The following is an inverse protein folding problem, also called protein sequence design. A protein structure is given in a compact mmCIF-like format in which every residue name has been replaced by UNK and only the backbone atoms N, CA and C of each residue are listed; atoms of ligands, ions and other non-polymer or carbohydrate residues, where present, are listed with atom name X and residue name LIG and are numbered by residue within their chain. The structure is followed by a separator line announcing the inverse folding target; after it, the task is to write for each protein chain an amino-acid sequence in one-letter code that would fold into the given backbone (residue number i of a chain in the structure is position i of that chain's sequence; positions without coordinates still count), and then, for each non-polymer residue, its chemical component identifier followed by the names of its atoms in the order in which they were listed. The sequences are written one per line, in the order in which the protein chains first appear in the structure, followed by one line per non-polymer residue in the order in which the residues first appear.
data_IF_181303506304
#
_entry.id   IF_181303506304
#
_cell.length_a   1.000
_cell.length_b   1.000
_cell.length_c   1.000
_cell.angle_alpha   90.00
_cell.angle_beta   90.00
_cell.angle_gamma   90.00
#
_symmetry.space_group_name_H-M   'P 1'
#
loop_
_entity.id
_entity.type
_entity.pdbx_description
1 polymer ?
#
# COMPACT_ATOMS: atom_id res chain seq x y z
N UNK A 1 2.14 83.06 12.95
CA UNK A 1 0.72 83.02 14.03
C UNK A 1 0.07 81.40 12.88
N UNK A 2 -0.01 80.63 14.35
CA UNK A 2 -0.48 79.69 13.95
C UNK A 2 -2.19 79.40 13.16
N UNK A 3 -3.04 78.83 12.15
CA UNK A 3 -3.51 77.96 12.24
C UNK A 3 -4.42 77.11 11.64
N UNK A 4 -3.97 76.14 12.17
CA UNK A 4 -4.56 74.81 11.92
C UNK A 4 -5.42 74.39 11.28
N UNK A 5 -6.11 73.93 9.96
CA UNK A 5 -7.24 72.88 9.77
C UNK A 5 -6.47 71.85 9.55
N UNK A 6 -6.73 71.20 10.80
CA UNK A 6 -7.02 69.58 10.70
C UNK A 6 -8.53 69.07 10.36
N UNK A 7 -8.38 68.96 9.17
CA UNK A 7 -9.44 68.12 8.36
C UNK A 7 -9.87 66.70 8.79
N UNK A 8 -10.60 66.59 9.98
CA UNK A 8 -11.19 65.44 10.44
C UNK A 8 -10.92 64.54 9.34
N UNK A 9 -9.93 62.81 9.78
CA UNK A 9 -10.31 61.97 9.08
C UNK A 9 -11.31 61.45 9.98
N UNK A 10 -12.14 61.41 9.52
CA UNK A 10 -13.40 60.20 10.16
C UNK A 10 -12.75 58.77 9.71
N UNK A 11 -12.76 58.06 10.52
CA UNK A 11 -12.25 57.16 10.58
C UNK A 11 -13.63 56.31 9.90
N UNK A 12 -13.83 55.45 9.08
CA UNK A 12 -14.81 54.21 8.62
C UNK A 12 -14.74 53.66 9.65
N UNK A 13 -15.24 53.36 10.47
CA UNK A 13 -15.75 51.90 11.18
C UNK A 13 -16.18 51.24 10.06
N UNK A 14 -15.10 50.30 9.60
CA UNK A 14 -15.84 49.38 8.92
C UNK A 14 -16.44 48.93 9.95
N UNK A 15 -18.04 48.00 9.57
CA UNK A 15 -18.75 47.63 10.31
C UNK A 15 -18.25 45.56 10.51
N UNK A 16 -17.47 45.73 11.61
CA UNK A 16 -16.61 44.46 11.74
C UNK A 16 -17.72 43.89 12.44
N UNK A 17 -18.22 42.64 11.95
CA UNK A 17 -18.92 41.93 12.31
C UNK A 17 -18.35 41.13 12.94
N UNK A 18 -19.03 40.67 14.12
CA UNK A 18 -17.86 39.39 15.24
C UNK A 18 -17.74 38.67 14.88
N UNK A 19 -16.64 37.91 14.40
CA UNK A 19 -16.29 36.46 13.83
C UNK A 19 -15.76 35.47 15.31
N UNK A 20 -15.48 35.97 16.25
CA UNK A 20 -15.62 35.84 17.48
C UNK A 20 -17.13 35.10 17.97
N UNK A 21 -16.90 33.53 18.42
CA UNK A 21 -18.22 32.83 19.37
C UNK A 21 -17.78 32.67 20.71
N UNK A 22 -18.50 33.53 21.61
CA UNK A 22 -18.62 32.95 23.16
C UNK A 22 -19.74 32.29 23.11
N UNK A 23 -19.65 31.22 23.98
CA UNK A 23 -20.60 30.09 24.65
C UNK A 23 -19.90 29.41 25.91
N UNK A 24 -20.69 28.83 27.34
CA UNK A 24 -20.36 28.89 28.30
C UNK A 24 -19.36 27.62 28.06
N UNK A 25 -19.65 26.55 27.73
CA UNK A 25 -18.92 25.69 27.17
C UNK A 25 -17.78 25.82 26.23
N UNK A 26 -16.69 25.21 26.08
CA UNK A 26 -15.89 25.40 25.41
C UNK A 26 -16.12 24.44 23.98
N UNK A 27 -15.78 24.75 22.84
CA UNK A 27 -15.72 23.98 20.99
C UNK A 27 -14.83 22.81 21.22
N UNK A 28 -14.95 21.44 21.14
CA UNK A 28 -13.93 20.47 21.16
C UNK A 28 -14.16 20.65 19.31
N UNK A 29 -12.93 19.61 18.81
CA UNK A 29 -12.79 20.19 17.23
C UNK A 29 -12.07 18.59 17.26
N UNK A 30 -12.48 18.21 15.88
CA UNK A 30 -11.85 17.05 15.29
C UNK A 30 -11.79 17.39 13.57
N UNK A 31 -10.53 18.55 13.26
CA UNK A 31 -10.02 19.20 12.20
C UNK A 31 -9.62 17.48 10.68
N UNK A 32 -9.64 16.22 11.51
CA UNK A 32 -9.06 15.46 10.40
C UNK A 32 -10.62 15.06 9.74
N UNK A 33 -11.80 15.27 10.65
CA UNK A 33 -13.01 14.52 10.05
C UNK A 33 -14.01 16.33 9.52
N UNK A 34 -13.21 17.45 9.59
CA UNK A 34 -13.72 18.23 9.48
C UNK A 34 -14.77 19.03 10.38
N UNK A 35 -14.68 18.67 11.76
CA UNK A 35 -15.66 18.25 12.69
C UNK A 35 -15.70 19.20 13.85
N UNK A 36 -16.83 19.96 14.23
CA UNK A 36 -16.70 20.73 15.81
C UNK A 36 -18.25 20.34 16.95
N UNK A 37 -17.58 20.03 17.78
CA UNK A 37 -18.92 19.92 18.78
C UNK A 37 -19.09 20.85 19.83
N UNK A 38 -20.42 21.32 19.94
CA UNK A 38 -21.38 21.90 20.89
C UNK A 38 -21.25 20.79 22.05
N UNK A 39 -20.93 21.39 22.87
CA UNK A 39 -21.60 20.62 24.21
C UNK A 39 -22.72 21.43 24.71
N UNK A 40 -22.69 22.57 24.61
CA UNK A 40 -23.90 23.27 25.36
C UNK A 40 -25.10 22.60 24.29
N UNK A 41 -26.11 22.88 25.38
CA UNK A 41 -27.60 22.93 25.43
C UNK A 41 -27.93 23.41 24.02
N UNK A 42 -29.05 22.73 23.29
CA UNK A 42 -29.21 23.47 22.36
C UNK A 42 -30.95 24.14 22.19
N UNK A 43 -30.85 25.62 22.52
CA UNK A 43 -31.33 26.92 22.43
C UNK A 43 -32.42 26.75 21.63
N UNK A 44 -33.58 26.01 21.82
CA UNK A 44 -34.89 26.15 20.54
C UNK A 44 -35.94 27.36 21.23
N UNK A 45 -36.12 28.07 21.09
CA UNK A 45 -37.12 29.25 21.33
C UNK A 45 -38.50 28.63 20.83
N UNK A 46 -39.66 28.21 21.59
CA UNK A 46 -40.84 28.31 21.24
C UNK A 46 -41.56 29.02 20.15
N UNK A 47 -41.29 30.46 20.41
CA UNK A 47 -41.81 31.34 19.86
C UNK A 47 -40.93 32.00 18.75
N UNK A 48 -39.71 31.30 18.39
CA UNK A 48 -39.30 31.38 16.97
C UNK A 48 -39.22 30.00 15.96
N UNK A 49 -40.02 30.55 15.15
CA UNK A 49 -39.64 28.94 13.44
C UNK A 49 -38.61 28.05 14.17
N UNK A 50 -38.33 26.86 14.14
CA UNK A 50 -37.39 26.11 15.05
C UNK A 50 -36.11 26.55 13.85
N UNK A 51 -36.36 26.28 13.01
CA UNK A 51 -35.15 26.55 11.53
C UNK A 51 -34.20 28.04 12.22
N UNK A 52 -35.16 28.76 12.52
CA UNK A 52 -33.81 29.86 12.92
C UNK A 52 -33.36 29.68 14.07
N UNK A 53 -33.69 29.20 15.28
CA UNK A 53 -32.94 28.51 16.25
C UNK A 53 -31.48 27.49 15.65
N UNK A 54 -31.91 26.82 14.68
CA UNK A 54 -31.00 25.59 14.60
C UNK A 54 -29.93 26.62 13.48
N UNK A 55 -30.39 27.18 12.45
CA UNK A 55 -29.33 27.75 11.90
C UNK A 55 -28.69 29.19 12.36
N UNK A 56 -28.90 29.79 13.65
CA UNK A 56 -28.18 30.65 14.60
C UNK A 56 -27.04 29.53 15.21
N UNK A 57 -27.10 28.48 15.64
CA UNK A 57 -26.93 27.70 16.53
C UNK A 57 -25.69 26.91 15.14
N UNK A 58 -26.16 26.34 14.13
CA UNK A 58 -25.06 26.20 13.04
C UNK A 58 -23.79 27.16 12.53
N UNK A 59 -24.49 28.49 12.66
CA UNK A 59 -23.98 29.53 11.93
C UNK A 59 -22.72 29.93 13.40
N UNK A 60 -23.11 29.79 14.49
CA UNK A 60 -21.99 30.16 15.33
C UNK A 60 -20.98 28.60 15.82
N UNK A 61 -21.64 27.57 15.48
CA UNK A 61 -20.41 25.96 15.11
C UNK A 61 -19.83 26.59 14.06
N UNK A 62 -20.26 26.65 13.02
CA UNK A 62 -19.27 26.71 12.06
C UNK A 62 -18.60 27.55 11.53
N UNK A 63 -18.95 28.78 12.04
CA UNK A 63 -18.12 30.38 12.28
C UNK A 63 -16.78 29.64 13.53
N UNK A 64 -16.92 28.89 14.31
CA UNK A 64 -15.55 28.79 15.05
C UNK A 64 -15.02 27.22 14.71
N UNK A 65 -15.64 26.69 14.01
CA UNK A 65 -14.77 25.60 13.05
C UNK A 65 -13.86 26.43 12.39
N UNK A 66 -14.46 26.99 11.32
CA UNK A 66 -13.48 27.63 10.54
C UNK A 66 -12.72 28.72 10.94
N UNK A 67 -12.70 29.39 11.73
CA UNK A 67 -11.61 30.24 12.59
C UNK A 67 -10.68 29.09 13.19
N UNK A 68 -10.62 27.98 13.74
CA UNK A 68 -9.84 27.37 14.08
C UNK A 68 -9.15 26.51 12.79
N UNK A 69 -9.44 26.09 11.61
CA UNK A 69 -9.36 25.67 10.56
C UNK A 69 -8.48 26.67 9.95
N UNK A 70 -8.33 27.96 9.57
CA UNK A 70 -7.64 29.18 9.24
C UNK A 70 -6.44 29.24 9.92
N UNK A 71 -6.84 29.68 11.27
CA UNK A 71 -5.77 29.76 12.36
C UNK A 71 -4.61 28.84 13.00
N UNK A 72 -4.86 27.48 12.80
CA UNK A 72 -4.03 26.23 13.27
C UNK A 72 -3.51 25.45 12.20
N UNK A 73 -4.37 25.46 11.22
CA UNK A 73 -3.79 24.25 10.05
C UNK A 73 -3.09 24.99 9.19
N UNK A 74 -1.85 24.89 8.89
CA UNK A 74 -0.80 25.46 7.71
C UNK A 74 -1.32 25.21 6.40
N UNK A 75 -0.91 26.42 5.82
CA UNK A 75 -1.76 27.06 4.03
C UNK A 75 -0.89 26.56 3.46
N UNK A 76 -1.02 26.03 2.46
CA UNK A 76 0.23 26.08 1.45
C UNK A 76 -0.37 26.37 0.25
N UNK A 77 0.42 26.80 -0.34
CA UNK A 77 0.09 27.67 -1.63
C UNK A 77 1.09 27.03 -2.65
N UNK A 78 0.09 26.71 -3.84
CA UNK A 78 0.66 26.00 -5.20
C UNK A 78 0.33 26.41 -6.45
N UNK A 79 0.91 26.43 -7.49
CA UNK A 79 0.05 26.80 -8.91
C UNK A 79 -1.54 26.17 -8.67
N UNK A 80 -1.78 24.88 -8.48
CA UNK A 80 -3.31 24.29 -8.17
C UNK A 80 -4.16 24.95 -7.75
N UNK A 81 -3.75 25.78 -6.63
CA UNK A 81 -4.33 26.55 -5.68
C UNK A 81 -4.12 26.63 -4.17
N UNK A 82 -5.05 26.97 -3.13
CA UNK A 82 -4.35 27.27 -2.00
C UNK A 82 -4.84 25.84 -0.63
N UNK A 83 -4.23 24.87 -0.12
CA UNK A 83 -4.64 24.14 0.50
C UNK A 83 -4.34 24.26 2.23
N UNK A 84 -5.02 23.73 2.97
CA UNK A 84 -4.99 23.21 4.15
C UNK A 84 -4.42 22.25 4.59
N UNK A 85 -3.43 21.99 5.62
CA UNK A 85 -2.60 20.44 5.94
C UNK A 85 -3.63 20.60 7.27
N UNK A 86 -4.24 19.18 6.76
CA UNK A 86 -4.61 18.71 8.50
C UNK A 86 -4.45 17.93 9.20
N UNK A 87 -4.50 17.52 10.48
CA UNK A 87 -4.57 17.15 11.32
C UNK A 87 -4.80 15.46 11.22
N UNK A 88 -4.03 14.43 12.03
CA UNK A 88 -4.41 13.10 11.67
C UNK A 88 -6.22 12.85 12.64
N UNK A 89 -7.25 12.32 12.36
CA UNK A 89 -8.45 12.16 12.62
C UNK A 89 -8.33 11.73 14.26
N UNK A 90 -8.91 12.62 15.13
CA UNK A 90 -8.87 12.28 16.36
C UNK A 90 -9.68 11.01 16.99
N UNK A 91 -11.45 10.77 16.13
CA UNK A 91 -12.57 10.09 16.20
C UNK A 91 -12.22 8.53 15.85
N UNK A 92 -12.05 7.78 16.22
CA UNK A 92 -11.51 6.50 15.91
C UNK A 92 -12.78 5.27 15.37
N UNK A 93 -13.02 5.38 13.68
CA UNK A 93 -14.21 5.17 13.12
C UNK A 93 -13.74 3.41 12.91
N UNK A 94 -14.52 2.39 13.65
CA UNK A 94 -14.04 1.00 13.34
C UNK A 94 -14.18 0.95 11.50
N UNK A 95 -13.44 -0.65 11.43
CA UNK A 95 -13.17 -0.47 9.64
C UNK A 95 -13.90 -1.80 9.49
N UNK A 96 -14.49 -1.66 8.00
CA UNK A 96 -14.68 -2.23 7.38
C UNK A 96 -14.67 -3.19 7.06
N UNK A 97 -13.54 -3.58 6.92
CA UNK A 97 -12.40 -4.70 6.59
C UNK A 97 -11.50 -5.00 7.89
N UNK A 98 -11.39 -6.42 8.47
CA UNK A 98 -10.05 -6.88 9.46
C UNK A 98 -8.82 -6.57 9.03
N UNK A 99 -8.14 -6.42 9.45
CA UNK A 99 -6.81 -6.30 9.39
C UNK A 99 -5.99 -7.04 8.47
N UNK A 100 -5.14 -7.10 7.50
CA UNK A 100 -4.84 -7.91 6.79
C UNK A 100 -4.00 -9.41 7.26
N UNK A 101 -4.68 -10.16 7.51
CA UNK A 101 -4.09 -11.68 8.06
C UNK A 101 -2.55 -11.81 7.77
N UNK A 102 -1.37 -11.83 8.76
CA UNK A 102 -0.09 -12.21 7.79
C UNK A 102 -0.37 -13.33 7.68
N UNK A 103 0.78 -13.49 5.86
CA UNK A 103 1.02 -14.51 5.30
C UNK A 103 1.42 -15.90 6.09
N UNK A 104 0.49 -17.11 6.15
CA UNK A 104 0.98 -17.84 6.71
C UNK A 104 2.55 -18.70 6.46
N UNK A 105 3.87 -19.04 7.28
CA UNK A 105 4.56 -19.30 6.63
C UNK A 105 4.41 -20.35 5.63
N UNK A 106 5.29 -20.70 4.73
CA UNK A 106 5.34 -21.90 3.68
C UNK A 106 6.06 -23.09 4.42
N UNK A 107 5.86 -24.36 4.14
CA UNK A 107 6.35 -25.47 4.20
C UNK A 107 8.36 -25.52 4.14
N UNK A 108 8.66 -24.62 2.98
CA UNK A 108 9.64 -24.49 2.71
C UNK A 108 10.45 -23.59 3.63
N UNK A 109 9.40 -22.20 4.18
CA UNK A 109 10.16 -20.78 4.92
C UNK A 109 10.17 -21.30 6.45
N UNK A 110 9.53 -22.71 6.65
CA UNK A 110 10.12 -23.22 7.79
C UNK A 110 11.15 -23.73 8.03
N UNK A 111 11.55 -24.29 6.82
CA UNK A 111 12.11 -25.64 6.61
C UNK A 111 13.75 -24.33 6.46
N UNK A 112 13.90 -23.31 5.69
CA UNK A 112 14.84 -22.25 5.37
C UNK A 112 14.89 -21.84 6.96
N UNK A 113 14.09 -21.44 7.44
CA UNK A 113 14.68 -20.69 9.32
C UNK A 113 15.27 -21.41 9.96
N UNK A 114 14.31 -22.97 9.89
CA UNK A 114 15.67 -24.29 11.24
C UNK A 114 16.88 -24.40 10.14
N UNK A 115 17.16 -24.27 8.98
CA UNK A 115 18.37 -24.14 8.56
C UNK A 115 19.17 -23.30 8.53
N UNK A 116 18.64 -22.11 8.43
CA UNK A 116 19.39 -20.92 8.13
C UNK A 116 19.70 -20.64 6.62
N UNK A 117 18.83 -21.09 5.89
CA UNK A 117 19.21 -20.86 4.44
C UNK A 117 18.60 -19.21 3.78
N UNK A 118 19.62 -18.79 3.11
CA UNK A 118 19.22 -17.58 2.24
C UNK A 118 18.91 -16.00 3.27
N UNK A 119 18.05 -15.27 2.75
CA UNK A 119 17.02 -14.77 3.66
C UNK A 119 17.14 -15.01 5.09
N UNK A 120 16.99 -16.23 5.45
CA UNK A 120 16.79 -16.61 7.18
C UNK A 120 18.06 -17.23 7.60
N UNK A 121 19.20 -16.77 6.90
CA UNK A 121 20.17 -16.65 7.72
C UNK A 121 21.25 -16.19 8.40
N UNK A 122 21.20 -16.48 9.53
CA UNK A 122 21.90 -15.35 10.51
C UNK A 122 23.24 -14.31 9.62
N UNK A 123 24.08 -15.46 8.40
CA UNK A 123 25.28 -14.79 8.22
C UNK A 123 24.68 -13.18 7.65
N UNK A 124 25.52 -12.62 7.84
CA UNK A 124 25.44 -10.94 7.21
C UNK A 124 25.74 -11.05 5.94
N UNK A 125 25.00 -10.49 4.51
CA UNK A 125 24.68 -10.72 2.94
C UNK A 125 24.53 -11.94 3.21
N UNK A 126 24.34 -13.10 3.51
CA UNK A 126 23.46 -14.32 2.87
C UNK A 126 22.12 -13.94 2.03
N UNK A 127 21.04 -12.94 2.75
CA UNK A 127 20.35 -12.67 1.59
C UNK A 127 20.17 -11.85 0.62
N UNK A 128 21.45 -11.49 0.33
CA UNK A 128 21.97 -10.61 -0.36
C UNK A 128 22.61 -11.44 -1.59
N UNK A 129 23.41 -12.87 -1.33
CA UNK A 129 23.77 -13.67 -2.19
C UNK A 129 22.79 -14.37 -2.77
N UNK A 130 21.79 -14.52 -2.03
CA UNK A 130 20.72 -15.32 -2.52
C UNK A 130 19.40 -14.91 -3.90
N UNK A 131 19.88 -13.42 -3.39
CA UNK A 131 19.07 -12.32 -4.48
C UNK A 131 19.91 -12.28 -5.51
N UNK A 132 20.96 -12.48 -5.70
CA UNK A 132 22.32 -12.20 -6.68
C UNK A 132 21.78 -13.31 -7.43
N UNK A 133 21.83 -14.43 -6.70
CA UNK A 133 21.77 -15.87 -7.83
C UNK A 133 20.19 -16.22 -8.46
N UNK A 134 19.29 -15.06 -7.42
CA UNK A 134 17.77 -14.90 -8.03
C UNK A 134 18.22 -14.44 -9.75
N UNK A 135 18.78 -13.56 -9.77
CA UNK A 135 18.69 -12.76 -11.01
C UNK A 135 18.41 -13.19 -12.23
N UNK A 136 17.90 -12.13 -12.90
CA UNK A 136 17.54 -12.94 -14.49
C UNK A 136 18.32 -13.33 -15.47
N UNK A 137 19.82 -12.35 -15.24
CA UNK A 137 20.31 -12.36 -16.23
C UNK A 137 21.81 -13.11 -15.57
N UNK A 138 22.34 -14.12 -17.10
CA UNK A 138 22.99 -14.57 -16.65
C UNK A 138 24.51 -14.67 -18.06
N UNK A 139 25.47 -15.05 -17.46
CA UNK A 139 26.50 -14.54 -18.58
C UNK A 139 27.01 -15.77 -19.41
N UNK A 140 26.91 -16.08 -20.64
CA UNK A 140 26.91 -17.07 -21.36
C UNK A 140 28.44 -16.82 -21.77
N UNK A 141 29.19 -17.79 -21.71
CA UNK A 141 30.95 -17.81 -21.81
C UNK A 141 31.15 -18.15 -23.33
N UNK A 142 30.31 -18.97 -23.40
CA UNK A 142 30.27 -19.37 -25.43
C UNK A 142 30.07 -18.51 -26.45
N UNK A 143 29.00 -17.29 -25.92
CA UNK A 143 28.60 -16.72 -26.74
C UNK A 143 28.96 -15.15 -26.18
N UNK A 144 30.02 -14.84 -25.23
CA UNK A 144 30.32 -13.64 -24.42
C UNK A 144 28.97 -12.60 -24.04
N UNK A 145 27.72 -13.41 -24.60
CA UNK A 145 26.77 -12.25 -24.21
C UNK A 145 25.88 -12.64 -22.58
N UNK A 146 25.21 -11.76 -21.82
CA UNK A 146 24.07 -11.87 -20.92
C UNK A 146 23.09 -11.99 -21.34
N UNK A 147 22.74 -13.58 -21.26
CA UNK A 147 21.72 -14.37 -21.70
C UNK A 147 20.37 -14.15 -20.42
N UNK A 148 19.59 -14.35 -20.45
CA UNK A 148 18.07 -14.43 -19.85
C UNK A 148 18.34 -15.79 -18.97
N UNK A 149 17.94 -16.01 -17.89
CA UNK A 149 18.17 -17.45 -17.45
C UNK A 149 16.54 -18.22 -17.28
N UNK A 150 15.86 -17.17 -17.41
CA UNK A 150 14.21 -17.82 -18.07
C UNK A 150 13.51 -16.51 -18.98
N UNK A 151 12.57 -16.84 -19.90
CA UNK A 151 11.96 -15.94 -20.23
C UNK A 151 11.88 -16.17 -22.03
N UNK A 152 12.31 -15.41 -22.63
CA UNK A 152 12.22 -15.19 -24.28
C UNK A 152 13.94 -15.60 -24.54
N UNK A 153 14.31 -16.62 -25.10
CA UNK A 153 15.50 -17.38 -25.43
C UNK A 153 16.47 -17.33 -23.86
N UNK A 154 15.66 -18.39 -23.40
CA UNK A 154 16.40 -18.85 -22.15
C UNK A 154 17.02 -19.59 -21.95
N UNK A 155 17.98 -19.40 -21.07
CA UNK A 155 19.17 -20.86 -21.17
C UNK A 155 18.16 -22.10 -20.23
N UNK A 156 17.28 -21.90 -19.80
CA UNK A 156 16.52 -23.26 -19.75
C UNK A 156 16.00 -24.11 -20.61
N UNK A 157 15.56 -23.28 -21.83
CA UNK A 157 15.54 -23.98 -23.00
C UNK A 157 16.37 -24.51 -24.45
N UNK A 158 17.52 -24.82 -23.87
CA UNK A 158 18.61 -25.01 -25.27
C UNK A 158 18.09 -26.23 -25.83
N UNK A 159 17.10 -26.76 -26.21
CA UNK A 159 16.45 -27.63 -26.76
C UNK A 159 16.67 -27.44 -28.55
N UNK A 160 17.14 -26.39 -28.71
CA UNK A 160 17.25 -25.45 -29.94
C UNK A 160 18.91 -26.22 -30.29
N UNK A 161 19.77 -26.44 -29.63
CA UNK A 161 20.84 -26.82 -30.06
C UNK A 161 21.01 -28.45 -31.22
N UNK A 162 22.08 -27.94 -32.14
CA UNK A 162 21.80 -28.59 -33.31
C UNK A 162 22.37 -30.34 -33.27
N UNK A 163 23.13 -30.41 -31.84
CA UNK A 163 23.14 -31.89 -32.01
C UNK A 163 23.19 -32.11 -30.05
N UNK A 164 22.55 -33.06 -29.72
CA UNK A 164 22.46 -33.54 -28.39
C UNK A 164 23.12 -34.84 -28.16
N UNK A 165 24.49 -35.05 -27.51
CA UNK A 165 25.33 -36.43 -26.90
C UNK A 165 24.00 -36.91 -26.26
N UNK A 166 24.28 -38.23 -26.67
CA UNK A 166 23.42 -39.38 -25.89
C UNK A 166 24.36 -39.92 -24.77
N UNK A 167 24.64 -40.12 -23.69
CA UNK A 167 25.19 -41.10 -22.72
C UNK A 167 24.51 -42.54 -23.43
N UNK A 168 25.63 -43.51 -23.44
CA UNK A 168 25.34 -45.02 -23.49
C UNK A 168 24.15 -45.23 -23.08
N UNK A 169 24.17 -45.39 -21.37
CA UNK A 169 23.30 -45.78 -20.31
C UNK A 169 21.45 -44.62 -21.20
N UNK A 170 21.40 -44.00 -21.61
CA UNK A 170 20.08 -43.57 -22.00
C UNK A 170 19.92 -43.42 -23.50
N UNK A 171 20.63 -44.00 -24.41
CA UNK A 171 20.53 -44.53 -25.71
C UNK A 171 19.72 -45.78 -25.29
N UNK A 172 19.62 -46.83 -24.55
CA UNK A 172 18.45 -47.69 -24.35
C UNK A 172 17.03 -47.09 -24.06
N UNK A 173 16.65 -45.67 -23.58
CA UNK A 173 15.62 -45.39 -22.64
C UNK A 173 15.19 -44.73 -24.42
N UNK A 174 15.85 -44.50 -24.79
CA UNK A 174 15.48 -43.44 -26.63
C UNK A 174 14.48 -44.92 -27.32
N UNK A 175 15.03 -46.03 -27.25
CA UNK A 175 14.17 -47.08 -28.11
C UNK A 175 12.64 -47.25 -27.44
N UNK A 176 13.26 -47.25 -25.88
CA UNK A 176 11.78 -47.05 -25.31
C UNK A 176 10.65 -45.75 -25.38
N UNK A 177 11.46 -44.85 -25.78
CA UNK A 177 10.65 -43.49 -25.62
C UNK A 177 10.21 -43.38 -27.28
N UNK A 178 10.69 -44.06 -28.22
CA UNK A 178 10.76 -43.82 -29.92
C UNK A 178 9.66 -44.75 -30.00
N UNK A 179 9.71 -45.81 -29.23
CA UNK A 179 8.19 -46.75 -29.34
C UNK A 179 7.05 -46.25 -28.90
N UNK A 180 6.87 -45.04 -28.19
CA UNK A 180 5.75 -44.74 -27.59
C UNK A 180 5.93 -42.84 -27.95
N UNK A 181 6.18 -42.48 -29.29
CA UNK A 181 6.13 -41.66 -29.75
C UNK A 181 7.10 -40.17 -29.55
N UNK A 182 8.08 -40.49 -28.50
CA UNK A 182 9.03 -39.39 -28.03
C UNK A 182 10.53 -39.58 -28.32
N UNK A 183 11.10 -38.68 -28.19
CA UNK A 183 12.41 -38.18 -28.34
C UNK A 183 13.13 -37.98 -27.40
N UNK A 184 14.33 -37.99 -27.04
CA UNK A 184 15.20 -37.78 -26.11
C UNK A 184 14.65 -36.18 -25.36
N UNK A 185 14.62 -35.57 -26.16
CA UNK A 185 14.29 -33.77 -26.12
C UNK A 185 12.94 -33.30 -25.41
N UNK A 186 12.03 -34.91 -25.85
CA UNK A 186 10.38 -34.52 -25.52
C UNK A 186 10.96 -34.93 -23.84
N UNK A 187 11.78 -35.91 -23.69
CA UNK A 187 12.04 -36.14 -21.89
C UNK A 187 12.18 -34.98 -21.28
N UNK A 188 13.03 -34.16 -21.49
CA UNK A 188 13.76 -32.99 -20.58
C UNK A 188 12.34 -32.24 -21.10
N UNK A 189 11.67 -31.52 -21.55
CA UNK A 189 10.53 -31.03 -21.67
C UNK A 189 9.06 -32.16 -20.75
N UNK A 190 9.16 -32.99 -20.61
CA UNK A 190 8.24 -34.02 -19.82
C UNK A 190 8.47 -33.80 -18.50
N UNK A 191 9.91 -33.90 -17.83
CA UNK A 191 10.48 -33.60 -16.27
C UNK A 191 10.12 -31.96 -16.15
N UNK A 192 10.20 -30.92 -17.29
CA UNK A 192 10.61 -29.68 -16.57
C UNK A 192 8.89 -29.61 -16.36
N UNK A 193 7.66 -30.16 -17.14
CA UNK A 193 6.24 -30.04 -16.59
C UNK A 193 6.21 -30.85 -15.65
N UNK A 194 6.94 -32.00 -15.38
CA UNK A 194 6.38 -32.53 -14.27
C UNK A 194 6.77 -31.51 -12.84
N UNK A 195 8.18 -31.35 -12.73
CA UNK A 195 8.37 -30.13 -12.05
C UNK A 195 7.76 -29.10 -11.37
N UNK A 196 7.08 -28.26 -12.84
CA UNK A 196 6.16 -27.14 -12.76
C UNK A 196 5.06 -27.81 -11.99
N UNK A 197 4.20 -29.11 -12.77
CA UNK A 197 2.85 -29.71 -11.79
C UNK A 197 3.30 -29.80 -10.36
N UNK A 198 4.45 -30.75 -10.18
CA UNK A 198 5.00 -30.68 -8.19
C UNK A 198 5.08 -29.50 -7.84
N UNK A 199 5.70 -28.51 -8.26
CA UNK A 199 5.75 -27.23 -7.68
C UNK A 199 4.41 -26.58 -7.44
N UNK A 200 3.01 -26.41 -8.43
CA UNK A 200 1.95 -26.09 -7.98
C UNK A 200 0.79 -27.02 -7.26
N UNK A 201 1.31 -28.45 -7.54
CA UNK A 201 0.69 -29.47 -5.88
C UNK A 201 1.03 -28.43 -4.58
N UNK A 202 2.68 -28.47 -4.55
CA UNK A 202 3.17 -27.53 -3.17
C UNK A 202 2.31 -26.54 -3.09
N UNK A 203 2.04 -25.86 -3.78
CA UNK A 203 1.65 -24.52 -3.80
C UNK A 203 0.05 -24.33 -3.13
N UNK A 204 -0.72 -25.43 -3.70
CA UNK A 204 -2.06 -25.44 -3.29
C UNK A 204 -2.43 -26.37 -2.06
N UNK A 205 -1.12 -26.99 -2.07
CA UNK A 205 -1.50 -27.71 -0.53
C UNK A 205 -1.12 -26.42 0.96
N UNK A 206 0.08 -25.83 0.23
CA UNK A 206 0.61 -25.04 1.27
C UNK A 206 -1.23 -23.77 1.58
N UNK A 207 -1.50 -23.93 0.58
CA UNK A 207 -2.83 -22.78 0.36
C UNK A 207 -3.83 -23.59 1.80
N UNK A 208 -3.98 -24.33 0.92
CA UNK A 208 -4.90 -25.62 1.61
C UNK A 208 -4.88 -25.72 3.35
N UNK A 209 -3.63 -25.50 3.99
CA UNK A 209 -3.01 -25.93 4.89
C UNK A 209 -3.19 -24.19 5.45
N UNK A 210 -3.20 -22.90 5.38
CA UNK A 210 -3.07 -21.65 5.40
C UNK A 210 -4.17 -21.40 5.90
N UNK A 211 -5.39 -22.02 5.05
CA UNK A 211 -6.89 -21.83 5.50
C UNK A 211 -7.26 -22.09 6.43
N UNK A 212 -6.25 -23.92 6.53
CA UNK A 212 -7.51 -24.20 7.96
C UNK A 212 -6.46 -23.98 9.22
N UNK A 213 -5.92 -23.32 9.16
CA UNK A 213 -4.77 -22.56 10.58
C UNK A 213 -5.82 -20.90 10.85
N UNK A 214 -6.43 -20.22 9.61
CA UNK A 214 -6.70 -19.08 9.56
C UNK A 214 -8.56 -19.52 10.13
N UNK A 215 -8.99 -20.29 10.34
CA UNK A 215 -10.80 -20.41 10.52
C UNK A 215 -11.24 -20.57 11.91
N UNK A 216 -10.21 -20.20 12.73
CA UNK A 216 -10.62 -20.14 14.14
C UNK A 216 -10.82 -18.95 14.95
#
# INVERSE_FOLDING_TARGET
MYRSYVRGILIAMAICRPITVSKPTPYTFDLGHLLANDPNPLEISRSEPVNVSLKATARDGVQSLLNQLLTTCPITSSQQGVLLTLPAPTTVLPRHKPLPTPKPPTKWELFARKKGIGRFSGKAGAGLAEKERRKKLVYDEEKGEWVPRWGYKGKNKSDEDWLVEVNEKDWKKEEEAAAKGSSIRGMSRAERKERIRRNERKMRNNERKSRKSGGG
#
